data_IF_407173317484
#
_entry.id   IF_407173317484
#
_cell.length_a   1.000
_cell.length_b   1.000
_cell.length_c   1.000
_cell.angle_alpha   90.00
_cell.angle_beta   90.00
_cell.angle_gamma   90.00
#
_symmetry.space_group_name_H-M   'P 1'
#
loop_
_entity.id
_entity.type
_entity.pdbx_description
1 polymer ?
#
# COMPACT_ATOMS: atom_id res chain seq x y z
N UNK A 1 15.30 -3.74 44.99
CA UNK A 1 14.63 -5.02 44.54
C UNK A 1 15.21 -5.41 43.54
N UNK A 2 15.88 -6.38 43.87
CA UNK A 2 16.22 -7.04 42.53
C UNK A 2 15.59 -7.32 41.74
N UNK A 3 15.35 -7.44 39.80
CA UNK A 3 14.55 -7.61 38.91
C UNK A 3 14.82 -8.79 38.91
N UNK A 4 13.94 -9.80 39.45
CA UNK A 4 13.80 -11.32 38.57
C UNK A 4 14.21 -11.55 37.36
N UNK A 5 14.80 -12.09 36.63
CA UNK A 5 15.05 -12.45 35.09
C UNK A 5 14.04 -12.75 34.15
N UNK A 6 13.13 -13.44 35.78
CA UNK A 6 11.21 -13.90 35.06
C UNK A 6 10.88 -12.29 35.05
N UNK A 7 11.16 -10.98 35.84
CA UNK A 7 10.02 -10.15 35.19
C UNK A 7 10.90 -9.23 34.02
N UNK A 8 11.82 -9.74 33.79
CA UNK A 8 13.24 -9.22 32.75
C UNK A 8 12.00 -9.55 31.34
N UNK A 9 11.93 -10.77 31.17
CA UNK A 9 11.33 -11.84 30.23
C UNK A 9 10.28 -11.50 30.21
N UNK A 10 9.26 -11.01 30.83
CA UNK A 10 7.64 -10.62 31.25
C UNK A 10 7.78 -9.20 30.25
N UNK A 11 8.59 -8.88 30.51
CA UNK A 11 8.71 -6.84 29.89
C UNK A 11 8.87 -6.94 28.60
N UNK A 12 9.90 -8.05 28.51
CA UNK A 12 10.52 -8.13 26.83
C UNK A 12 9.07 -8.95 26.01
N UNK A 13 8.61 -9.76 26.21
CA UNK A 13 7.68 -10.48 26.28
C UNK A 13 6.40 -9.43 25.40
N UNK A 14 6.23 -8.55 26.98
CA UNK A 14 4.93 -7.70 26.66
C UNK A 14 5.46 -6.49 24.85
N UNK A 15 6.56 -6.22 25.42
CA UNK A 15 6.54 -5.13 23.84
C UNK A 15 7.09 -6.07 22.87
N UNK A 16 7.28 -6.63 22.79
CA UNK A 16 7.49 -7.83 21.44
C UNK A 16 5.71 -7.75 21.12
N UNK A 17 4.93 -7.96 21.64
CA UNK A 17 3.74 -8.47 21.87
C UNK A 17 2.80 -6.64 21.08
N UNK A 18 2.97 -5.91 21.90
CA UNK A 18 2.88 -4.49 21.28
C UNK A 18 3.52 -3.70 20.07
N UNK A 19 4.68 -4.05 19.89
CA UNK A 19 5.62 -3.90 18.59
C UNK A 19 4.76 -4.70 17.61
N UNK A 20 4.53 -6.11 17.64
CA UNK A 20 3.50 -6.74 16.63
C UNK A 20 2.29 -6.61 16.30
N UNK A 21 1.50 -5.54 17.58
CA UNK A 21 0.14 -5.43 17.52
C UNK A 21 0.49 -3.81 16.32
N UNK A 22 1.23 -2.81 16.59
CA UNK A 22 1.15 -1.93 16.37
C UNK A 22 1.89 -2.19 14.73
N UNK A 23 2.51 -3.10 14.05
CA UNK A 23 2.72 -3.78 12.75
C UNK A 23 1.28 -4.22 12.00
N UNK A 24 0.89 -4.94 12.68
CA UNK A 24 -0.34 -5.49 12.31
C UNK A 24 -1.27 -4.49 11.91
N UNK A 25 -1.35 -3.65 12.85
CA UNK A 25 -2.39 -2.24 12.26
C UNK A 25 -2.41 -1.60 11.04
N UNK A 26 -0.72 -0.96 10.69
CA UNK A 26 -0.01 -0.84 9.52
C UNK A 26 -0.43 -1.73 8.70
N UNK A 27 -0.65 -2.93 8.95
CA UNK A 27 -0.30 -3.57 7.61
C UNK A 27 -1.99 -3.99 7.48
N UNK A 28 -2.78 -3.86 8.17
CA UNK A 28 -4.03 -3.99 7.95
C UNK A 28 -4.65 -2.51 6.82
N UNK A 29 -3.89 -1.22 7.24
CA UNK A 29 -4.35 -0.17 6.68
C UNK A 29 -3.69 -0.11 5.34
N UNK A 30 -2.94 -0.81 5.12
CA UNK A 30 -2.30 -0.84 3.70
C UNK A 30 -3.30 -2.16 3.02
N UNK A 31 -3.83 -2.95 3.50
CA UNK A 31 -4.87 -3.98 2.59
C UNK A 31 -5.91 -3.00 2.66
N UNK A 32 -6.21 -1.79 3.36
CA UNK A 32 -7.72 -1.21 3.13
C UNK A 32 -7.15 -0.15 1.91
N UNK A 33 -6.43 -0.15 1.43
CA UNK A 33 -6.06 0.72 0.18
C UNK A 33 -5.65 -0.17 -1.25
N UNK A 34 -5.61 -1.12 -1.15
CA UNK A 34 -5.25 -2.19 -2.20
C UNK A 34 -6.51 -2.02 -2.83
N UNK A 35 -5.96 -2.39 -4.28
CA UNK A 35 -7.61 -3.25 -5.22
C UNK A 35 -8.21 -4.57 -4.54
N UNK A 36 -8.68 -4.94 -4.38
CA UNK A 36 -9.67 -6.01 -3.95
C UNK A 36 -9.89 -5.49 -2.49
N UNK A 37 -9.46 -4.54 -1.79
CA UNK A 37 -9.93 -4.36 -0.10
C UNK A 37 -11.50 -4.25 0.10
N UNK A 38 -12.16 -3.79 -1.16
CA UNK A 38 -13.45 -3.51 -1.11
C UNK A 38 -14.45 -4.69 -1.28
N UNK A 39 -15.32 -5.52 -0.33
CA UNK A 39 -15.77 -6.42 -0.62
C UNK A 39 -15.98 -7.17 0.78
N UNK A 40 -17.62 -7.47 1.32
CA UNK A 40 -17.99 -8.01 2.69
C UNK A 40 -17.92 -9.57 2.18
N UNK A 41 -17.12 -10.20 1.11
CA UNK A 41 -16.84 -11.85 1.24
C UNK A 41 -15.61 -12.18 0.77
N UNK A 42 -14.36 -11.05 0.85
CA UNK A 42 -13.00 -11.33 0.03
C UNK A 42 -12.77 -11.28 1.16
N UNK A 43 -11.53 -12.39 1.44
CA UNK A 43 -10.95 -12.97 2.40
C UNK A 43 -9.56 -12.67 2.53
N UNK A 44 -9.46 -11.77 3.80
CA UNK A 44 -8.19 -11.68 4.16
C UNK A 44 -6.39 -11.87 3.48
N UNK A 45 -6.37 -11.13 3.31
CA UNK A 45 -5.00 -11.67 2.04
C UNK A 45 -3.72 -11.95 3.36
N UNK A 46 -2.62 -12.86 3.17
CA UNK A 46 -1.57 -13.27 4.06
C UNK A 46 -0.72 -11.49 3.72
N UNK A 47 0.00 -11.88 5.22
CA UNK A 47 1.32 -10.99 4.66
C UNK A 47 1.99 -10.94 3.40
N UNK A 48 2.76 -11.67 3.11
CA UNK A 48 3.21 -11.88 2.19
C UNK A 48 2.21 -11.40 0.83
N UNK A 49 1.11 -11.96 0.87
CA UNK A 49 0.53 -12.07 -0.56
C UNK A 49 -0.01 -10.45 -0.66
N UNK A 50 -0.35 -9.67 0.82
CA UNK A 50 -0.54 -8.31 0.88
C UNK A 50 0.69 -7.78 0.50
N UNK A 51 2.15 -7.87 0.76
CA UNK A 51 3.24 -6.57 0.53
C UNK A 51 3.31 -7.12 -1.11
N UNK A 52 2.75 -8.02 -1.43
CA UNK A 52 3.32 -8.81 -2.92
C UNK A 52 2.43 -8.02 -4.02
N UNK A 53 1.01 -7.79 -3.73
CA UNK A 53 0.09 -6.93 -4.29
C UNK A 53 0.00 -5.43 -3.99
N UNK A 54 0.86 -5.45 -3.15
CA UNK A 54 0.78 -3.60 -2.49
C UNK A 54 2.29 -2.96 -3.49
N UNK A 55 3.18 -3.76 -3.66
CA UNK A 55 4.74 -3.77 -4.76
C UNK A 55 4.00 -3.74 -5.99
N UNK A 56 3.30 -4.64 -6.37
CA UNK A 56 2.77 -4.37 -7.89
C UNK A 56 1.56 -3.38 -8.21
N UNK A 57 0.76 -2.94 -7.12
CA UNK A 57 -0.06 -1.66 -7.08
C UNK A 57 0.52 -0.67 -7.62
N UNK A 58 1.94 -0.17 -7.04
CA UNK A 58 2.67 0.55 -6.91
C UNK A 58 2.99 1.21 -8.24
N UNK A 59 3.83 -0.47 -9.08
CA UNK A 59 4.15 -0.53 -10.27
C UNK A 59 3.31 0.05 -11.14
N UNK A 60 2.12 -0.54 -10.98
CA UNK A 60 1.05 -0.45 -11.49
C UNK A 60 0.25 1.05 -11.99
N UNK A 61 0.39 1.60 -10.96
CA UNK A 61 -0.07 2.99 -10.92
C UNK A 61 0.85 4.30 -11.29
N UNK A 62 1.96 3.80 -11.26
CA UNK A 62 3.18 4.47 -11.75
C UNK A 62 3.39 4.71 -13.48
N UNK A 63 2.60 3.50 -13.99
CA UNK A 63 2.78 3.01 -15.33
C UNK A 63 1.91 3.91 -15.88
N UNK A 64 0.40 3.67 -15.25
CA UNK A 64 -1.03 4.07 -15.97
C UNK A 64 -0.69 5.61 -15.70
N UNK A 65 -0.01 6.57 -14.86
CA UNK A 65 0.27 7.79 -14.74
C UNK A 65 0.93 8.44 -15.74
N UNK A 66 2.23 7.78 -16.28
CA UNK A 66 2.76 7.85 -17.45
C UNK A 66 1.94 7.47 -18.61
N UNK A 67 1.30 6.47 -18.95
CA UNK A 67 0.28 6.95 -19.74
C UNK A 67 -0.66 7.33 -20.54
N UNK A 68 -1.42 8.38 -18.87
CA UNK A 68 -2.31 8.98 -19.38
C UNK A 68 -1.45 10.70 -19.18
N UNK A 69 -0.20 10.80 -18.87
CA UNK A 69 0.85 12.06 -18.98
C UNK A 69 1.06 12.27 -20.56
N UNK A 70 0.56 10.87 -21.36
CA UNK A 70 1.47 10.97 -22.83
C UNK A 70 -0.20 11.05 -23.35
N UNK A 71 -0.72 10.52 -23.19
CA UNK A 71 -2.37 10.80 -23.81
C UNK A 71 -2.69 12.49 -23.85
N UNK A 72 -2.57 12.94 -22.42
CA UNK A 72 -2.82 14.46 -21.90
C UNK A 72 -2.00 15.21 -23.11
N UNK A 73 -0.72 14.90 -23.09
CA UNK A 73 0.14 15.46 -24.34
C UNK A 73 -0.11 15.27 -26.04
N UNK A 74 -0.39 13.87 -26.10
CA UNK A 74 -1.05 13.97 -27.94
C UNK A 74 -2.11 14.88 -27.53
N UNK A 75 -3.30 14.63 -26.96
CA UNK A 75 -4.48 15.36 -27.19
C UNK A 75 -4.19 16.80 -27.53
N UNK A 76 -2.93 17.41 -26.63
CA UNK A 76 -2.51 19.03 -26.36
C UNK A 76 -2.34 19.27 -27.87
N UNK A 77 -1.59 18.20 -28.51
CA UNK A 77 -0.93 18.37 -30.30
C UNK A 77 -1.47 18.12 -31.00
N UNK A 78 -2.66 17.56 -30.91
CA UNK A 78 -4.17 17.81 -31.50
C UNK A 78 -5.36 18.60 -31.94
N UNK A 79 -5.26 19.25 -30.59
CA UNK A 79 -6.17 20.13 -30.61
C UNK A 79 -5.32 21.67 -31.00
N UNK A 80 -3.84 21.74 -31.05
CA UNK A 80 -3.01 22.83 -31.39
C UNK A 80 -2.74 22.65 -33.27
N UNK A 81 -2.42 21.75 -33.82
CA UNK A 81 -2.67 21.22 -35.10
C UNK A 81 -4.38 21.65 -35.45
N UNK A 82 -5.32 21.05 -34.98
CA UNK A 82 -6.92 21.72 -35.24
C UNK A 82 -6.74 23.13 -35.57
N UNK A 83 -6.33 24.24 -34.55
CA UNK A 83 -6.36 25.52 -34.45
C UNK A 83 -5.57 26.19 -35.00
N UNK A 84 -4.46 25.47 -35.75
CA UNK A 84 -3.75 25.74 -37.31
C UNK A 84 -4.18 25.71 -38.07
N UNK A 85 -5.44 24.87 -38.60
CA UNK A 85 -5.94 24.02 -39.82
C UNK A 85 -7.27 25.22 -39.88
N UNK A 86 -7.84 25.69 -39.10
CA UNK A 86 -9.03 26.61 -39.49
C UNK A 86 -8.57 27.99 -39.55
#
# INVERSE_FOLDING_TARGET
MSTSEAGVRLSINMRERCRMHDLNEALDDLRAVLPYARGGSVRKLSKIATLLLAKNHIIMQAKAIEELRQLVASLRTQLNQKATDE
#
